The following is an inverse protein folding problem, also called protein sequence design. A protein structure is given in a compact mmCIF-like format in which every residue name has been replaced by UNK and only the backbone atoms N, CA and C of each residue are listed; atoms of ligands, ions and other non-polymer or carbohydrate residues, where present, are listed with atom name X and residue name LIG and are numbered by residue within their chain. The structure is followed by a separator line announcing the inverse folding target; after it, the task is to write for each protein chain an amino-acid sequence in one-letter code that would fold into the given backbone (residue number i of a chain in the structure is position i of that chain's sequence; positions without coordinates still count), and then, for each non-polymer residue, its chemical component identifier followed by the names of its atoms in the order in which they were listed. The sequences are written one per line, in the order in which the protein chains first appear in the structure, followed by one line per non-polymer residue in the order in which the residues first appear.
data_IF_824589074464
#
_entry.id   IF_824589074464
#
_cell.length_a   1.000
_cell.length_b   1.000
_cell.length_c   1.000
_cell.angle_alpha   90.00
_cell.angle_beta   90.00
_cell.angle_gamma   90.00
#
_symmetry.space_group_name_H-M   'P 1'
#
loop_
_entity.id
_entity.type
_entity.pdbx_description
1 polymer ?
#
# COMPACT_ATOMS: atom_id res chain seq x y z
N UNK A 1 14.53 -1.27 13.26
CA UNK A 1 13.42 -1.97 12.93
C UNK A 1 13.31 -3.23 13.90
N UNK A 2 12.35 -4.14 13.54
CA UNK A 2 11.65 -4.89 14.40
C UNK A 2 11.01 -5.48 13.51
N UNK A 3 10.56 -5.52 11.68
CA UNK A 3 9.60 -6.58 11.19
C UNK A 3 9.88 -6.02 9.57
N UNK A 4 8.96 -6.87 9.20
CA UNK A 4 9.28 -7.15 7.67
C UNK A 4 9.47 -6.22 6.60
N UNK A 5 11.07 -5.88 6.43
CA UNK A 5 11.32 -4.90 5.48
C UNK A 5 10.75 -4.65 4.46
N UNK A 6 9.85 -5.50 3.75
CA UNK A 6 9.13 -5.20 2.28
C UNK A 6 7.99 -4.75 3.04
N UNK A 7 6.73 -4.85 4.01
CA UNK A 7 6.07 -3.90 4.58
C UNK A 7 5.69 -2.68 5.39
N UNK A 8 6.93 -2.62 6.07
CA UNK A 8 7.02 -1.69 6.77
C UNK A 8 6.67 -0.02 6.13
N UNK A 9 6.39 0.58 7.08
CA UNK A 9 5.86 2.25 7.01
C UNK A 9 6.98 2.54 6.27
N UNK A 10 7.18 4.08 5.97
CA UNK A 10 8.05 4.81 5.87
C UNK A 10 8.54 5.30 7.08
N UNK A 11 7.85 5.74 7.93
CA UNK A 11 7.88 6.49 9.29
C UNK A 11 8.81 4.94 10.27
N UNK A 12 8.29 3.39 9.95
CA UNK A 12 9.37 2.44 10.80
C UNK A 12 10.86 2.37 9.82
N UNK A 13 10.73 2.88 8.83
CA UNK A 13 12.18 3.27 7.81
C UNK A 13 12.86 4.42 8.95
N UNK A 14 12.23 5.30 8.63
CA UNK A 14 12.47 6.48 9.74
C UNK A 14 13.23 6.24 11.04
N UNK A 15 12.84 5.17 11.94
CA UNK A 15 12.81 5.13 12.98
C UNK A 15 11.72 5.61 14.37
N UNK A 16 10.49 6.24 13.33
CA UNK A 16 9.95 6.70 14.74
C UNK A 16 8.94 5.76 14.95
N UNK A 17 8.21 6.41 15.77
CA UNK A 17 7.33 5.34 17.00
C UNK A 17 6.26 4.77 16.22
N UNK A 18 5.42 3.21 15.92
CA UNK A 18 4.63 2.59 14.90
C UNK A 18 3.02 3.86 15.50
N UNK A 19 2.22 3.58 14.84
CA UNK A 19 0.97 3.88 15.34
C UNK A 19 -0.10 3.20 14.09
N UNK A 20 -1.55 3.68 14.38
CA UNK A 20 -2.51 2.80 13.10
C UNK A 20 -2.37 3.14 12.03
N UNK A 21 -1.62 4.45 11.68
CA UNK A 21 -1.22 4.63 9.54
C UNK A 21 -0.05 3.84 9.52
N UNK A 22 1.08 3.18 10.60
CA UNK A 22 1.86 2.42 10.08
C UNK A 22 1.34 1.05 9.46
N UNK A 23 -0.20 0.80 10.36
CA UNK A 23 -0.53 -0.67 10.41
C UNK A 23 -0.82 -0.67 8.59
N UNK A 24 -1.69 0.65 8.49
CA UNK A 24 -2.93 0.88 7.15
C UNK A 24 -1.57 0.85 5.98
N UNK A 25 -0.47 1.42 6.50
CA UNK A 25 0.80 1.87 4.96
C UNK A 25 1.09 0.33 4.72
N UNK A 26 1.06 -0.75 5.71
CA UNK A 26 1.67 -1.78 5.37
C UNK A 26 0.54 -2.78 5.04
N UNK A 27 -0.39 -2.58 5.03
CA UNK A 27 -1.84 -3.29 4.22
C UNK A 27 -1.81 -2.67 3.15
N UNK A 28 -1.72 -1.72 2.89
CA UNK A 28 -1.74 -1.13 1.18
C UNK A 28 -0.31 -1.51 0.53
N UNK A 29 0.63 -1.98 0.86
CA UNK A 29 1.22 -2.49 0.32
C UNK A 29 1.07 -3.94 0.03
N UNK A 30 1.09 -4.67 0.81
CA UNK A 30 0.13 -5.95 0.94
C UNK A 30 -0.75 -6.16 -0.51
N UNK A 31 -1.83 -5.13 0.01
CA UNK A 31 -3.19 -5.00 -1.10
C UNK A 31 -2.80 -4.83 -2.53
N UNK A 32 -1.53 -4.31 -2.61
CA UNK A 32 -0.72 -3.98 -4.09
C UNK A 32 -0.13 -5.20 -4.57
N UNK A 33 0.32 -5.83 -3.85
CA UNK A 33 1.36 -7.77 -3.88
C UNK A 33 0.32 -8.11 -4.35
N UNK A 34 -0.84 -8.27 -3.40
CA UNK A 34 -1.65 -9.50 -4.38
C UNK A 34 -2.36 -9.23 -5.23
N UNK A 35 -2.27 -8.12 -6.01
CA UNK A 35 -3.21 -7.60 -7.00
C UNK A 35 -2.46 -7.47 -7.71
N UNK A 36 -0.88 -7.31 -7.94
CA UNK A 36 0.25 -7.00 -8.91
C UNK A 36 0.96 -8.40 -8.94
N UNK A 37 0.52 -8.89 -8.07
CA UNK A 37 2.09 -9.74 -8.26
C UNK A 37 3.60 -9.12 -7.72
N UNK A 38 3.91 -7.95 -7.67
CA UNK A 38 4.89 -7.04 -7.29
C UNK A 38 5.02 -5.79 -6.40
N UNK A 39 5.61 -5.40 -6.27
CA UNK A 39 6.52 -4.53 -5.26
C UNK A 39 7.62 -4.01 -5.91
N UNK A 40 7.93 -2.67 -6.22
CA UNK A 40 9.17 -2.04 -7.14
C UNK A 40 10.17 -2.28 -5.94
N UNK A 41 9.86 -2.94 -4.91
CA UNK A 41 11.40 -3.13 -3.78
C UNK A 41 11.53 -4.62 -4.03
N UNK A 42 10.37 -5.55 -4.08
CA UNK A 42 10.55 -6.72 -3.77
C UNK A 42 11.97 -7.90 -3.89
N UNK A 43 12.66 -7.30 -4.93
CA UNK A 43 13.85 -7.76 -5.08
C UNK A 43 14.91 -7.75 -4.59
N UNK A 44 15.18 -6.16 -3.95
CA UNK A 44 16.38 -5.79 -3.12
C UNK A 44 16.51 -6.92 -2.16
N UNK A 45 17.84 -7.20 -1.91
CA UNK A 45 18.70 -8.20 -1.11
C UNK A 45 18.29 -7.44 0.42
N UNK A 46 18.27 -8.81 1.93
CA UNK A 46 17.62 -8.57 3.17
C UNK A 46 18.46 -7.07 3.51
N UNK A 47 19.56 -6.68 3.11
CA UNK A 47 20.42 -5.82 3.65
C UNK A 47 19.90 -4.60 3.57
N UNK A 48 18.96 -4.28 2.50
CA UNK A 48 18.48 -2.85 1.63
C UNK A 48 17.38 -2.53 2.14
N UNK A 49 18.02 -2.04 3.14
CA UNK A 49 16.94 -1.13 3.69
C UNK A 49 16.92 0.12 3.28
N UNK A 50 18.37 0.86 3.17
CA UNK A 50 17.92 2.03 2.36
C UNK A 50 17.40 2.37 0.93
N UNK A 51 18.07 1.11 0.28
CA UNK A 51 17.32 1.12 -1.36
C UNK A 51 15.48 1.03 -1.25
N UNK A 52 14.85 0.69 -0.06
CA UNK A 52 13.72 -0.19 0.23
C UNK A 52 12.70 1.33 0.14
N UNK A 53 13.57 2.11 1.52
CA UNK A 53 13.38 3.45 1.87
C UNK A 53 13.07 4.09 0.60
N UNK A 54 14.31 4.38 -0.31
CA UNK A 54 14.13 5.57 -1.16
C UNK A 54 13.05 5.06 -2.60
N UNK A 55 13.01 4.15 -2.48
CA UNK A 55 11.71 3.14 -3.38
C UNK A 55 10.28 3.88 -3.26
N UNK A 56 10.21 3.16 -1.48
CA UNK A 56 8.86 4.27 -1.21
C UNK A 56 8.98 5.28 -1.15
N UNK A 57 9.86 6.18 -0.91
CA UNK A 57 9.65 7.57 -1.03
C UNK A 57 9.37 7.99 -2.71
N UNK A 58 10.11 7.26 -3.53
CA UNK A 58 10.00 7.48 -4.87
C UNK A 58 8.75 6.78 -5.56
N UNK A 59 8.32 6.34 -4.82
CA UNK A 59 6.22 5.79 -5.21
C UNK A 59 5.78 6.83 -5.33
N UNK A 60 6.24 8.21 -4.31
CA UNK A 60 5.06 9.40 -4.04
C UNK A 60 5.40 10.02 -5.31
N UNK A 61 6.15 9.88 -6.31
CA UNK A 61 6.50 10.62 -7.63
C UNK A 61 5.24 10.37 -8.36
N UNK A 62 5.17 11.22 -9.09
CA UNK A 62 4.49 10.70 -10.70
C UNK A 62 4.72 9.60 -11.67
N UNK A 63 6.11 9.53 -11.48
CA UNK A 63 6.65 8.58 -12.37
C UNK A 63 6.42 7.03 -11.45
N UNK A 64 6.78 6.94 -9.96
CA UNK A 64 6.98 5.96 -9.05
C UNK A 64 5.45 5.60 -8.72
N UNK A 65 4.53 6.42 -8.62
CA UNK A 65 3.34 6.14 -8.49
C UNK A 65 2.78 5.34 -9.80
N UNK A 66 2.98 5.52 -10.87
CA UNK A 66 2.63 4.84 -11.93
C UNK A 66 3.34 3.76 -12.25
N UNK A 67 4.34 3.33 -12.09
CA UNK A 67 4.87 2.06 -11.63
C UNK A 67 4.69 1.19 -10.81
N UNK A 68 4.39 1.47 -9.49
CA UNK A 68 3.28 0.89 -8.48
C UNK A 68 2.28 0.30 -9.32
N UNK A 69 1.50 1.43 -9.60
CA UNK A 69 0.27 0.70 -9.84
C UNK A 69 -0.46 0.48 -11.30
N UNK A 70 0.75 -0.54 -12.40
CA UNK A 70 0.45 -0.91 -13.39
C UNK A 70 -0.08 -1.67 -13.33
N UNK A 71 -0.42 -2.47 -12.87
CA UNK A 71 -1.73 -3.77 -12.44
C UNK A 71 -2.67 -3.66 -11.39
N UNK A 72 -2.72 -2.05 -11.23
CA UNK A 72 -3.66 -1.93 -9.74
C UNK A 72 -4.74 -0.76 -10.12
N UNK A 73 -6.11 -1.02 -9.84
CA UNK A 73 -7.23 0.32 -9.80
C UNK A 73 -6.23 1.51 -9.49
N UNK A 74 -5.56 2.14 -10.96
CA UNK A 74 -4.81 3.22 -10.55
C UNK A 74 -5.46 4.44 -9.94
N UNK A 75 -6.54 4.90 -10.46
CA UNK A 75 -7.85 6.24 -9.92
C UNK A 75 -7.74 5.75 -8.61
N UNK A 76 -8.44 5.02 -7.79
CA UNK A 76 -8.95 4.86 -6.27
C UNK A 76 -7.69 4.19 -5.62
N UNK A 77 -6.54 3.30 -6.00
CA UNK A 77 -5.31 3.36 -5.69
C UNK A 77 -4.34 4.37 -4.94
N UNK A 78 -4.40 5.63 -6.46
CA UNK A 78 -3.88 6.74 -5.85
C UNK A 78 -4.42 7.48 -4.75
N UNK A 79 -5.85 7.77 -4.89
CA UNK A 79 -6.89 7.91 -3.91
C UNK A 79 -6.11 7.88 -2.46
N UNK A 80 -6.71 6.14 -2.48
CA UNK A 80 -5.95 5.71 -0.98
C UNK A 80 -4.52 6.11 -0.40
N UNK A 81 -3.14 6.30 -1.41
CA UNK A 81 -1.72 6.49 -0.81
C UNK A 81 -1.79 7.91 -0.82
N UNK A 82 -2.67 8.87 -1.17
CA UNK A 82 -2.84 10.16 -0.50
C UNK A 82 -3.44 10.34 0.83
N UNK A 83 -4.57 9.72 0.56
CA UNK A 83 -5.10 10.06 2.02
C UNK A 83 -4.34 9.23 3.24
N UNK A 84 -3.24 7.86 2.87
CA UNK A 84 -2.61 7.40 4.21
C UNK A 84 -1.45 8.31 4.31
N UNK A 85 -0.60 8.86 3.13
CA UNK A 85 0.22 9.91 2.97
C UNK A 85 -0.11 11.27 4.20
N UNK A 86 -1.47 11.25 4.15
CA UNK A 86 -1.74 12.72 5.30
C UNK A 86 -2.33 12.36 6.48
N UNK A 87 -2.00 11.04 6.53
CA UNK A 87 -2.52 10.40 8.41
C UNK A 87 -1.63 11.26 9.57
N UNK A 88 -1.25 11.85 10.31
CA UNK A 88 -0.45 12.23 11.43
C UNK A 88 -0.42 10.96 12.56
N UNK A 89 0.56 10.47 13.30
CA UNK A 89 0.77 9.73 14.64
C UNK A 89 -0.27 9.74 15.27
N UNK A 90 -1.06 10.70 15.26
CA UNK A 90 -2.24 10.66 16.00
C UNK A 90 -4.02 10.58 15.63
N UNK A 91 -3.65 10.97 14.11
CA UNK A 91 -4.90 10.48 13.46
C UNK A 91 -5.63 9.11 13.80
N UNK A 92 -7.05 9.48 13.78
CA UNK A 92 -7.75 8.24 13.71
C UNK A 92 -8.08 8.08 12.30
N UNK A 93 -7.72 7.12 11.88
CA UNK A 93 -8.09 6.94 10.24
C UNK A 93 -9.75 6.59 10.13
N UNK A 94 -9.97 7.21 9.15
CA UNK A 94 -11.40 7.11 8.43
C UNK A 94 -11.70 5.60 7.91
N UNK A 95 -11.78 4.46 8.62
CA UNK A 95 -11.75 3.18 8.01
C UNK A 95 -12.92 2.97 6.90
N UNK A 96 -14.27 3.99 7.06
CA UNK A 96 -15.36 3.68 6.37
C UNK A 96 -14.61 4.43 4.78
N UNK A 97 -14.08 5.36 4.77
CA UNK A 97 -13.45 6.16 3.42
C UNK A 97 -12.63 5.28 2.98
N UNK A 98 -11.61 4.55 3.52
CA UNK A 98 -10.56 3.39 3.35
C UNK A 98 -11.40 2.24 2.25
N UNK A 99 -12.72 1.75 3.13
CA UNK A 99 -13.71 0.84 2.53
C UNK A 99 -14.07 0.76 1.58
N UNK A 100 -14.70 2.21 1.16
CA UNK A 100 -15.54 2.99 0.14
C UNK A 100 -14.91 2.75 -0.91
N UNK A 101 -13.49 3.44 -0.85
CA UNK A 101 -12.41 3.18 -1.84
C UNK A 101 -12.06 1.97 -2.60
N UNK A 102 -12.10 1.05 -1.72
CA UNK A 102 -12.05 -0.44 -2.30
C UNK A 102 -12.92 -0.95 -2.87
N UNK A 103 -14.00 -0.92 -1.84
CA UNK A 103 -15.37 -1.17 -3.10
C UNK A 103 -15.77 -0.22 -4.51
N UNK A 104 -15.39 0.91 -4.33
CA UNK A 104 -15.47 1.51 -5.91
C UNK A 104 -14.82 1.02 -6.65
N UNK A 105 -13.30 0.52 -6.09
CA UNK A 105 -12.08 -0.15 -6.76
C UNK A 105 -12.57 -1.05 -7.63
N UNK A 106 -13.51 -2.40 -6.87
CA UNK A 106 -14.45 -3.36 -7.13
C UNK A 106 -15.32 -3.35 -8.29
N UNK A 107 -16.40 -2.33 -7.81
CA UNK A 107 -17.14 -2.01 -8.69
C UNK A 107 -16.98 -1.56 -10.02
N UNK A 108 -15.56 -0.35 -9.86
CA UNK A 108 -15.36 0.26 -11.49
C UNK A 108 -14.55 -1.07 -12.26
N UNK A 109 -13.96 -2.32 -11.78
CA UNK A 109 -13.38 -3.57 -12.07
C UNK A 109 -14.29 -4.56 -12.85
N UNK A 110 -15.22 -4.16 -12.00
CA UNK A 110 -16.84 -5.07 -12.30
C UNK A 110 -16.53 -6.61 -11.08
N UNK A 111 -15.64 -6.33 -10.68
CA UNK A 111 -15.96 -7.42 -9.40
C UNK A 111 -17.16 -7.42 -8.49
N UNK A 112 -17.66 -8.54 -8.41
CA UNK A 112 -18.82 -8.77 -7.48
C UNK A 112 -18.09 -9.31 -6.22
N UNK A 113 -18.92 -9.06 -4.53
CA UNK A 113 -18.62 -9.15 -3.11
C UNK A 113 -18.54 -10.66 -3.57
N UNK A 114 -19.61 -11.39 -4.12
CA UNK A 114 -20.21 -12.75 -4.19
C UNK A 114 -19.28 -13.66 -5.27
N UNK A 115 -18.40 -13.35 -5.62
CA UNK A 115 -17.35 -14.24 -6.66
C UNK A 115 -16.61 -15.04 -5.18
N UNK A 116 -16.50 -16.19 -5.94
CA UNK A 116 -15.52 -17.20 -5.05
C UNK A 116 -14.21 -16.78 -4.97
N UNK A 117 -13.63 -17.08 -4.32
CA UNK A 117 -11.67 -16.97 -3.98
C UNK A 117 -11.19 -17.72 -4.79
N UNK A 118 -10.28 -17.15 -5.54
CA UNK A 118 -9.45 -18.39 -6.05
C UNK A 118 -9.19 -19.46 -6.09
N UNK A 119 -8.81 -19.53 -4.55
CA UNK A 119 -8.56 -21.09 -3.99
C UNK A 119 -9.90 -22.17 -3.83
N UNK A 120 -11.26 -21.35 -3.98
CA UNK A 120 -12.30 -21.94 -3.66
C UNK A 120 -12.40 -22.41 -4.94
N UNK A 121 -12.18 -22.70 -6.19
CA UNK A 121 -12.32 -23.39 -7.62
C UNK A 121 -11.61 -24.95 -7.32
#
# INVERSE_FOLDING_TARGET
MRGTVRYASLNAHNGEEQSPRDDLESWFYMMVELLSGFLPWSDFHHDSITEVRAMKEHIRTNDGVNLMFQFCPKVEFRRLLKYLDGLKFNSQPDYTFIAELVQLAMKNNGVKMDEPFDWEE
#
